data_IF_668595037227
#
_entry.id   IF_668595037227
#
_cell.length_a   1.000
_cell.length_b   1.000
_cell.length_c   1.000
_cell.angle_alpha   90.00
_cell.angle_beta   90.00
_cell.angle_gamma   90.00
#
_symmetry.space_group_name_H-M   'P 1'
#
loop_
_entity.id
_entity.type
_entity.pdbx_description
1 polymer ?
#
# COMPACT_ATOMS: atom_id res chain seq x y z
N UNK A 1 1.83 2.01 12.39
CA UNK A 1 2.94 1.78 11.71
C UNK A 1 3.27 0.91 12.55
N UNK A 2 3.96 -0.39 11.94
CA UNK A 2 4.12 -2.23 12.74
C UNK A 2 5.30 -1.80 13.18
N UNK A 3 5.06 -2.40 15.09
CA UNK A 3 7.12 -2.14 15.16
C UNK A 3 7.47 -3.06 14.46
N UNK A 4 7.31 -4.49 14.36
CA UNK A 4 8.12 -5.27 13.38
C UNK A 4 8.34 -4.77 11.73
N UNK A 5 8.02 -3.78 11.09
CA UNK A 5 8.21 -3.47 10.20
C UNK A 5 9.90 -2.33 10.69
N UNK A 6 9.53 -1.61 11.74
CA UNK A 6 10.59 -0.75 12.43
C UNK A 6 11.93 -1.51 12.87
N UNK A 7 11.65 -2.38 13.55
CA UNK A 7 12.68 -3.54 13.87
C UNK A 7 13.27 -4.32 12.44
N UNK A 8 12.63 -4.65 11.32
CA UNK A 8 13.13 -5.30 10.32
C UNK A 8 13.55 -4.39 9.55
N UNK A 9 13.36 -3.16 9.13
CA UNK A 9 14.12 -1.99 8.30
C UNK A 9 15.13 -1.14 9.15
N UNK A 10 15.63 -1.36 10.49
CA UNK A 10 16.49 -1.41 10.86
C UNK A 10 17.52 -2.28 10.92
N UNK A 11 17.80 -3.62 11.22
CA UNK A 11 18.06 -4.94 10.83
C UNK A 11 18.79 -4.72 9.47
N UNK A 12 17.70 -4.30 8.49
CA UNK A 12 17.74 -4.16 7.11
C UNK A 12 19.41 -3.27 6.65
N UNK A 13 19.04 -2.06 7.06
CA UNK A 13 19.79 -1.06 6.91
C UNK A 13 21.29 -1.67 7.70
N UNK A 14 21.39 -2.37 9.01
CA UNK A 14 22.80 -2.74 9.51
C UNK A 14 23.41 -3.64 8.58
N UNK A 15 22.54 -4.66 8.18
CA UNK A 15 23.04 -5.51 7.08
C UNK A 15 23.45 -4.56 5.82
N UNK A 16 22.84 -3.63 5.23
CA UNK A 16 23.47 -2.95 4.00
C UNK A 16 24.96 -1.82 4.53
N UNK A 17 25.13 -1.75 5.80
CA UNK A 17 25.96 -1.20 6.23
C UNK A 17 27.21 -2.09 6.39
N UNK A 18 27.05 -3.56 6.60
CA UNK A 18 27.91 -4.61 6.78
C UNK A 18 28.43 -4.55 5.14
N UNK A 19 27.60 -4.96 4.45
CA UNK A 19 27.30 -5.60 3.27
C UNK A 19 28.31 -4.76 1.99
N UNK A 20 27.36 -3.19 1.82
CA UNK A 20 27.53 -2.13 0.65
C UNK A 20 28.01 -0.96 1.27
N UNK A 21 28.71 -1.15 2.20
CA UNK A 21 29.48 0.36 3.19
C UNK A 21 27.97 1.05 3.40
N UNK A 22 28.98 2.17 4.29
CA UNK A 22 28.37 3.17 4.88
C UNK A 22 27.05 3.99 4.11
N UNK A 23 27.84 4.58 2.91
CA UNK A 23 27.48 5.73 1.94
C UNK A 23 25.59 5.30 1.22
N UNK A 24 25.62 3.60 1.20
CA UNK A 24 24.13 2.82 0.90
C UNK A 24 23.79 3.25 1.96
N UNK A 25 23.99 2.56 3.54
CA UNK A 25 23.16 2.60 4.56
C UNK A 25 22.66 4.08 4.57
N UNK A 26 23.48 4.79 4.78
CA UNK A 26 23.32 6.62 5.39
C UNK A 26 21.84 7.03 4.18
N UNK A 27 22.06 6.55 2.90
CA UNK A 27 20.83 6.51 2.13
C UNK A 27 19.36 6.00 2.46
N UNK A 28 19.44 5.12 3.30
CA UNK A 28 18.36 4.10 4.02
C UNK A 28 18.18 4.73 4.57
N UNK A 29 18.69 5.38 5.59
CA UNK A 29 18.57 6.09 6.86
C UNK A 29 17.69 7.20 6.67
N UNK A 30 18.17 8.10 5.73
CA UNK A 30 17.41 8.99 5.05
C UNK A 30 16.19 9.07 4.74
N UNK A 31 15.91 7.83 3.73
CA UNK A 31 14.79 7.61 3.55
C UNK A 31 13.46 7.19 4.52
N UNK A 32 14.19 6.05 5.40
CA UNK A 32 13.82 5.84 6.84
C UNK A 32 12.91 6.84 7.74
N UNK A 33 13.93 8.06 7.79
CA UNK A 33 13.76 9.09 8.60
C UNK A 33 12.93 9.78 8.45
N UNK A 34 12.98 10.18 6.93
CA UNK A 34 11.65 10.74 6.13
C UNK A 34 10.44 10.23 6.34
N UNK A 35 10.37 9.01 6.31
CA UNK A 35 9.19 8.05 5.89
C UNK A 35 8.44 8.16 7.61
N UNK A 36 9.39 8.18 8.80
CA UNK A 36 8.72 8.48 10.13
C UNK A 36 8.02 9.79 10.38
N UNK A 37 9.00 10.88 10.08
CA UNK A 37 8.28 12.52 9.91
C UNK A 37 7.17 11.95 9.31
N UNK A 38 7.08 11.80 7.81
CA UNK A 38 5.54 12.00 7.07
C UNK A 38 4.63 11.22 7.94
N UNK A 39 4.87 10.12 8.26
CA UNK A 39 3.79 9.24 9.22
C UNK A 39 3.54 10.17 9.84
N UNK A 40 4.08 10.84 11.07
CA UNK A 40 3.44 12.02 12.16
C UNK A 40 2.43 12.73 11.30
N UNK A 41 3.09 13.85 10.48
CA UNK A 41 2.40 14.36 9.89
C UNK A 41 0.90 13.63 9.00
N UNK A 42 0.83 12.80 8.79
CA UNK A 42 0.00 11.99 8.19
C UNK A 42 -1.46 11.72 8.98
N UNK A 43 -0.51 11.40 10.36
CA UNK A 43 -1.34 11.12 11.73
C UNK A 43 -2.35 12.21 12.20
N UNK A 44 -2.21 13.51 11.81
CA UNK A 44 -2.71 14.79 12.57
C UNK A 44 -3.31 15.40 11.35
N UNK A 45 -3.21 15.58 10.16
CA UNK A 45 -3.41 15.79 9.08
C UNK A 45 -5.13 15.20 8.42
N UNK A 46 -6.04 16.00 8.61
CA UNK A 46 -7.49 15.85 7.66
C UNK A 46 -7.13 15.28 6.27
N UNK A 47 -6.88 15.90 5.12
CA UNK A 47 -6.62 15.02 4.11
C UNK A 47 -4.73 15.63 3.72
N UNK A 48 -4.90 14.40 2.68
CA UNK A 48 -3.28 14.33 2.08
C UNK A 48 -3.71 14.37 0.49
N UNK A 49 -2.99 14.90 -0.29
CA UNK A 49 -2.30 14.80 -1.68
C UNK A 49 -2.62 13.38 -1.97
N UNK A 50 -3.03 12.71 -3.20
CA UNK A 50 -2.60 11.61 -3.25
C UNK A 50 -1.02 11.19 -3.86
N UNK A 51 -0.88 12.21 -4.88
CA UNK A 51 0.86 12.48 -5.05
C UNK A 51 1.61 11.57 -3.81
N UNK A 52 1.35 12.76 -2.40
CA UNK A 52 2.37 12.33 -0.97
C UNK A 52 2.23 11.11 -0.29
N UNK A 53 0.90 10.46 -1.13
CA UNK A 53 0.63 9.18 -0.21
C UNK A 53 1.51 7.92 -0.81
N UNK A 54 1.32 8.70 -2.37
CA UNK A 54 2.02 7.48 -3.12
C UNK A 54 3.66 7.44 -3.05
N UNK A 55 3.83 8.85 -2.88
CA UNK A 55 5.47 8.91 -2.22
C UNK A 55 5.82 8.53 -1.48
N UNK A 56 5.16 8.34 -0.39
CA UNK A 56 4.64 7.81 1.06
C UNK A 56 5.23 5.53 1.05
N UNK A 57 4.16 5.56 0.31
CA UNK A 57 3.73 4.02 -0.25
C UNK A 57 5.09 3.70 -1.23
N UNK A 58 5.87 4.06 -1.91
CA UNK A 58 7.28 4.31 -2.89
C UNK A 58 7.94 3.88 -1.77
N UNK A 59 8.50 4.92 -0.47
CA UNK A 59 9.06 4.90 0.50
C UNK A 59 9.27 3.64 1.11
N UNK A 60 7.71 3.22 1.62
CA UNK A 60 8.03 1.85 2.20
C UNK A 60 8.16 0.86 1.62
N UNK A 61 7.82 0.57 0.04
CA UNK A 61 8.03 -0.29 -0.59
C UNK A 61 9.88 -0.53 -0.66
N UNK A 62 10.17 0.59 -0.90
CA UNK A 62 11.60 0.66 -0.97
C UNK A 62 12.82 0.12 -0.14
N UNK A 63 11.91 0.42 1.18
CA UNK A 63 12.38 -0.14 2.87
C UNK A 63 12.17 -1.84 2.86
N UNK A 64 11.12 -1.84 2.57
CA UNK A 64 10.84 -3.55 1.95
C UNK A 64 11.95 -4.17 1.60
N UNK A 65 12.40 -3.42 0.17
CA UNK A 65 13.18 -4.39 -0.82
C UNK A 65 14.42 -4.83 -0.35
N UNK A 66 14.62 -3.72 1.30
CA UNK A 66 16.42 -4.04 1.22
C UNK A 66 16.18 -5.57 1.38
N UNK A 67 15.51 -6.52 2.06
CA UNK A 67 15.06 -7.43 2.59
C UNK A 67 15.01 -8.72 1.34
N UNK A 68 14.46 -8.36 0.39
CA UNK A 68 13.79 -9.15 -1.13
C UNK A 68 14.87 -9.48 -1.64
N UNK A 69 14.96 -10.52 -2.39
CA UNK A 69 15.67 -11.32 -3.65
C UNK A 69 15.18 -10.62 -4.86
N UNK A 70 13.84 -10.86 -4.65
CA UNK A 70 12.91 -9.96 -5.84
C UNK A 70 12.35 -8.57 -5.43
N UNK A 71 12.65 -7.89 -6.08
CA UNK A 71 12.17 -6.56 -5.72
C UNK A 71 10.50 -6.03 -6.36
N UNK A 72 10.04 -5.48 -5.36
CA UNK A 72 8.35 -5.12 -5.79
C UNK A 72 8.63 -3.63 -6.51
N UNK A 73 7.89 -3.11 -7.41
CA UNK A 73 7.73 -2.13 -7.78
C UNK A 73 6.18 -1.48 -7.95
N UNK A 74 6.18 -0.17 -7.62
CA UNK A 74 4.83 0.52 -7.65
C UNK A 74 4.77 0.56 -8.94
N UNK A 75 3.90 0.73 -9.87
CA UNK A 75 3.48 1.70 -10.83
C UNK A 75 2.02 2.41 -10.85
N UNK A 76 1.64 3.31 -11.52
CA UNK A 76 1.00 4.54 -11.35
C UNK A 76 0.63 4.44 -12.62
N UNK A 77 -0.90 4.04 -12.80
CA UNK A 77 -1.66 4.43 -13.86
C UNK A 77 -2.81 5.62 -13.66
N UNK A 78 -2.90 6.47 -14.35
CA UNK A 78 -4.28 7.73 -14.22
C UNK A 78 -4.71 8.28 -14.95
N UNK A 79 -5.99 8.31 -15.20
CA UNK A 79 -6.68 9.22 -16.42
C UNK A 79 -5.62 10.61 -16.28
N UNK A 80 -5.52 11.07 -18.06
CA UNK A 80 -5.15 12.56 -18.10
C UNK A 80 -5.51 12.95 -17.56
N UNK A 81 -6.77 13.92 -17.10
CA UNK A 81 -7.53 14.77 -16.38
C UNK A 81 -7.14 14.47 -14.58
N UNK A 82 -6.59 13.52 -14.19
CA UNK A 82 -6.21 13.37 -13.00
C UNK A 82 -4.84 14.11 -12.52
N UNK A 83 -4.74 15.08 -11.99
CA UNK A 83 -3.55 15.50 -11.37
C UNK A 83 -3.74 15.09 -9.82
N UNK A 84 -2.53 14.03 -9.39
CA UNK A 84 -2.68 13.65 -8.22
C UNK A 84 -1.88 14.67 -7.07
N UNK A 85 -1.17 15.88 -7.33
CA UNK A 85 -0.84 16.94 -6.33
C UNK A 85 -2.00 17.07 -5.59
N UNK A 86 -3.41 17.49 -6.54
CA UNK A 86 -4.73 18.48 -6.20
C UNK A 86 -5.73 17.55 -5.52
N UNK A 87 -5.62 16.10 -6.37
CA UNK A 87 -6.07 15.20 -5.67
C UNK A 87 -6.32 14.91 -4.39
N UNK A 88 -6.90 14.98 -2.93
CA UNK A 88 -7.37 14.78 -1.66
C UNK A 88 -7.81 13.57 -1.85
N UNK A 89 -7.24 12.57 -0.51
CA UNK A 89 -7.90 11.60 0.14
C UNK A 89 -7.24 11.77 1.45
N UNK A 90 -8.41 10.93 2.12
CA UNK A 90 -8.43 10.46 3.42
C UNK A 90 -6.58 10.11 4.09
N UNK A 91 -6.00 10.41 4.56
CA UNK A 91 -4.60 10.02 5.15
C UNK A 91 -3.89 8.34 5.14
N UNK A 92 -3.32 7.84 5.18
CA UNK A 92 -2.90 6.50 4.70
C UNK A 92 -4.36 5.29 4.68
N UNK A 93 -4.71 5.80 3.43
CA UNK A 93 -6.29 5.38 2.62
C UNK A 93 -5.60 3.83 2.03
N UNK A 94 -4.38 3.82 1.40
CA UNK A 94 -3.91 3.35 0.46
C UNK A 94 -3.01 2.18 1.08
N UNK A 95 -2.36 2.76 1.88
CA UNK A 95 -1.39 2.49 2.70
C UNK A 95 -1.92 0.55 3.47
N UNK A 96 -3.11 0.39 4.03
CA UNK A 96 -3.05 -0.86 4.69
C UNK A 96 -3.40 -1.79 2.96
N UNK A 97 -3.71 -1.55 2.31
CA UNK A 97 -3.76 -2.45 0.87
C UNK A 97 -2.16 -2.97 0.46
N UNK A 98 -1.72 -1.91 0.54
CA UNK A 98 -0.32 -2.24 0.00
C UNK A 98 0.50 -2.98 1.16
N UNK A 99 0.44 -2.95 2.11
CA UNK A 99 0.78 -3.36 3.39
C UNK A 99 0.26 -5.16 3.38
N UNK A 100 -0.93 -5.30 2.99
CA UNK A 100 -1.31 -6.67 2.36
C UNK A 100 -0.72 -7.22 1.88
N UNK A 101 -0.88 -6.23 0.16
CA UNK A 101 0.00 -7.09 -0.57
C UNK A 101 1.45 -7.46 -0.41
N UNK A 102 2.20 -6.52 -0.01
CA UNK A 102 3.43 -7.22 0.37
C UNK A 102 3.85 -8.16 1.83
N UNK A 103 2.78 -7.98 2.16
CA UNK A 103 3.02 -9.38 3.35
C UNK A 103 2.61 -10.27 2.77
N UNK A 104 1.72 -10.84 1.59
CA UNK A 104 1.10 -11.73 1.53
C UNK A 104 1.89 -12.15 0.08
N UNK A 105 2.11 -11.17 -0.88
CA UNK A 105 3.02 -11.65 -2.16
C UNK A 105 4.36 -12.18 -1.66
N UNK A 106 4.48 -11.89 -0.37
CA UNK A 106 6.70 -11.94 -0.42
C UNK A 106 6.48 -13.53 -0.17
N UNK A 107 5.77 -14.53 0.34
CA UNK A 107 6.57 -15.81 0.85
C UNK A 107 6.40 -16.68 -0.71
N UNK A 108 6.22 -16.67 -1.72
CA UNK A 108 6.28 -18.16 -2.80
C UNK A 108 6.87 -17.28 -3.95
N UNK A 109 6.86 -15.96 -4.62
CA UNK A 109 7.21 -16.05 -5.79
C UNK A 109 8.68 -15.90 -5.93
N UNK A 110 9.24 -17.04 -6.55
CA UNK A 110 10.74 -16.64 -7.25
C UNK A 110 10.60 -15.28 -8.64
N UNK A 111 10.44 -14.29 -8.33
CA UNK A 111 10.41 -13.03 -9.36
C UNK A 111 10.06 -12.19 -8.65
N UNK A 112 10.53 -10.86 -9.56
CA UNK A 112 10.32 -9.48 -9.30
C UNK A 112 8.45 -9.60 -9.36
N UNK A 113 7.89 -8.60 -8.77
CA UNK A 113 6.38 -8.27 -8.99
C UNK A 113 5.63 -6.82 -8.60
N UNK A 114 4.60 -6.41 -9.10
CA UNK A 114 4.09 -5.32 -9.18
C UNK A 114 3.11 -4.89 -8.47
N UNK A 115 2.59 -3.87 -7.84
CA UNK A 115 1.62 -3.06 -7.56
C UNK A 115 1.51 -2.10 -8.11
N UNK A 116 0.22 -1.68 -9.17
CA UNK A 116 -0.62 -1.26 -9.73
C UNK A 116 -1.12 -0.46 -8.95
N UNK A 117 -0.81 1.07 -8.88
CA UNK A 117 -2.38 2.22 -8.57
C UNK A 117 -3.15 3.05 -9.52
N UNK A 118 -4.15 2.79 -9.34
CA UNK A 118 -5.08 3.12 -10.70
C UNK A 118 -5.92 3.94 -10.47
N UNK A 119 -5.68 5.62 -11.02
CA UNK A 119 -6.91 6.38 -10.16
C UNK A 119 -7.93 7.08 -11.83
N UNK A 120 -8.80 6.66 -11.37
CA UNK A 120 -9.97 7.35 -12.79
C UNK A 120 -11.15 8.32 -11.88
N UNK A 121 -11.24 9.08 -12.54
CA UNK A 121 -12.90 9.96 -12.13
C UNK A 121 -13.83 9.94 -12.86
N UNK A 122 -15.47 9.39 -12.46
CA UNK A 122 -16.28 9.66 -12.88
C UNK A 122 -17.19 10.64 -11.73
N UNK A 123 -17.90 11.83 -12.84
CA UNK A 123 -18.40 12.68 -11.99
C UNK A 123 -18.04 13.11 -10.73
N UNK A 124 -18.54 13.59 -9.76
CA UNK A 124 -18.02 13.64 -8.61
C UNK A 124 -16.87 12.27 -6.83
N UNK A 125 -17.10 11.21 -7.99
CA UNK A 125 -16.34 10.03 -7.55
C UNK A 125 -15.50 9.58 -8.06
N UNK A 126 -14.15 9.68 -7.24
CA UNK A 126 -12.79 9.19 -7.39
C UNK A 126 -12.52 7.37 -7.08
N UNK A 127 -12.22 6.60 -8.17
CA UNK A 127 -12.49 5.14 -8.61
C UNK A 127 -10.97 5.16 -8.24
N UNK A 128 -10.02 4.66 -7.31
CA UNK A 128 -8.86 4.04 -6.74
C UNK A 128 -8.73 2.44 -6.93
N UNK A 129 -8.31 1.97 -7.84
CA UNK A 129 -7.90 0.36 -8.17
C UNK A 129 -6.31 0.10 -7.49
N UNK A 130 -6.23 -1.23 -6.68
CA UNK A 130 -5.04 -1.39 -6.77
C UNK A 130 -4.33 -2.89 -7.03
N UNK A 131 -3.82 -3.18 -7.75
CA UNK A 131 -3.59 -4.12 -8.12
C UNK A 131 -2.20 -5.11 -8.02
N UNK A 132 -2.39 -6.57 -7.65
CA UNK A 132 -0.91 -7.18 -7.23
C UNK A 132 -0.94 -8.07 -8.32
N UNK A 133 0.55 -8.54 -8.53
CA UNK A 133 0.35 -9.86 -9.51
C UNK A 133 0.98 -10.83 -8.66
N UNK A 134 -0.08 -11.04 -7.24
CA UNK A 134 0.77 -11.80 -6.11
C UNK A 134 0.36 -13.53 -6.13
N UNK A 135 0.04 -13.86 -5.45
CA UNK A 135 -0.36 -15.27 -5.25
C UNK A 135 -1.76 -15.50 -5.31
N UNK A 136 -2.49 -14.32 -4.92
CA UNK A 136 -4.26 -14.20 -4.76
C UNK A 136 -4.23 -14.40 -3.37
N UNK A 137 -5.52 -14.17 -3.29
CA UNK A 137 -6.52 -13.88 -1.52
C UNK A 137 -6.50 -15.45 -1.31
N UNK A 138 -6.96 -16.23 -2.08
CA UNK A 138 -6.79 -17.62 -1.73
C UNK A 138 -5.98 -18.93 -1.43
N UNK A 139 -5.25 -18.60 -2.36
CA UNK A 139 -3.82 -19.19 -1.60
C UNK A 139 -2.99 -18.63 -0.58
N UNK A 140 -3.25 -16.93 -0.37
CA UNK A 140 -2.78 -16.42 0.93
C UNK A 140 -3.35 -17.45 2.32
N UNK A 141 -4.93 -17.31 1.89
CA UNK A 141 -5.21 -18.04 3.05
C UNK A 141 -5.47 -18.96 3.80
N UNK A 142 -5.04 -20.58 2.46
CA UNK A 142 -4.66 -21.85 3.08
C UNK A 142 -3.47 -21.76 3.23
N UNK A 143 -1.92 -20.92 2.98
CA UNK A 143 -0.51 -20.80 3.31
C UNK A 143 -0.90 -20.27 5.26
N UNK A 144 -1.76 -19.17 5.25
CA UNK A 144 -2.02 -19.37 6.89
C UNK A 144 -2.70 -20.15 7.73
N UNK A 145 -3.57 -20.83 7.32
CA UNK A 145 -4.39 -22.44 8.06
C UNK A 145 -2.71 -22.73 8.36
N UNK A 146 -1.59 -23.44 7.64
CA UNK A 146 -0.68 -24.27 7.67
C UNK A 146 0.46 -23.12 8.95
N UNK A 147 0.50 -22.35 9.07
CA UNK A 147 1.40 -21.85 9.70
C UNK A 147 1.33 -21.15 11.10
N UNK A 148 0.04 -21.48 11.56
CA UNK A 148 -0.42 -20.79 13.08
C UNK A 148 -0.46 -19.60 13.32
N UNK A 149 -0.33 -18.49 12.27
CA UNK A 149 -0.19 -17.26 12.35
C UNK A 149 -1.32 -16.74 12.28
N UNK A 150 -2.40 -16.69 13.27
CA UNK A 150 -3.17 -15.71 12.94
C UNK A 150 -3.48 -13.98 13.16
N UNK A 151 -2.42 -13.41 11.93
CA UNK A 151 -2.90 -12.59 12.03
C UNK A 151 -3.85 -12.26 10.61
N UNK A 152 -5.32 -12.32 11.45
CA UNK A 152 -6.43 -11.78 10.53
C UNK A 152 -5.91 -10.59 10.34
N UNK A 153 -6.56 -10.15 8.92
CA UNK A 153 -6.09 -8.80 7.96
C UNK A 153 -6.84 -7.55 8.82
N UNK A 154 -6.13 -7.52 9.88
CA UNK A 154 -7.08 -6.19 10.76
C UNK A 154 -6.67 -4.94 10.26
N UNK A 155 -5.77 -5.10 9.17
CA UNK A 155 -5.92 -3.47 7.96
C UNK A 155 -6.87 -3.66 7.02
N UNK A 156 -7.36 -4.94 6.45
CA UNK A 156 -8.65 -4.53 5.66
C UNK A 156 -9.67 -3.97 6.59
N UNK A 157 -9.87 -4.96 7.81
CA UNK A 157 -11.17 -4.80 8.56
C UNK A 157 -11.04 -3.27 8.84
N UNK A 158 -9.81 -2.01 9.64
CA UNK A 158 -9.58 -0.99 9.77
C UNK A 158 -10.53 -0.16 8.65
N UNK A 159 -10.15 -0.57 7.26
CA UNK A 159 -10.02 0.57 6.56
C UNK A 159 -11.28 0.46 5.55
N UNK A 160 -12.40 -0.77 6.21
CA UNK A 160 -13.39 -1.17 6.18
C UNK A 160 -14.54 0.14 6.86
N UNK A 161 -14.05 -0.35 8.26
CA UNK A 161 -14.57 1.02 8.92
C UNK A 161 -14.03 2.04 8.97
N UNK A 162 -12.98 2.56 8.74
CA UNK A 162 -13.11 3.95 8.35
C UNK A 162 -13.78 4.47 6.85
N UNK A 163 -13.91 3.67 6.06
CA UNK A 163 -14.88 3.57 4.85
C UNK A 163 -16.63 4.26 5.38
N UNK A 164 -16.86 2.96 5.90
CA UNK A 164 -18.16 3.17 6.73
C UNK A 164 -18.20 4.69 7.67
N UNK A 165 -17.22 5.00 8.60
CA UNK A 165 -17.31 6.77 9.24
C UNK A 165 -17.10 7.57 8.49
N UNK A 166 -16.35 7.35 7.27
CA UNK A 166 -16.87 8.39 5.67
C UNK A 166 -17.96 8.59 5.26
N UNK A 167 -18.52 7.66 5.11
CA UNK A 167 -19.95 7.44 4.58
C UNK A 167 -20.88 7.91 5.80
N UNK A 168 -20.69 7.66 7.03
CA UNK A 168 -21.78 8.52 8.07
C UNK A 168 -21.33 9.87 8.05
N UNK A 169 -20.25 10.36 8.46
CA UNK A 169 -20.08 12.19 8.98
C UNK A 169 -20.66 12.55 7.52
N UNK A 170 -19.94 12.26 6.19
CA UNK A 170 -20.02 13.22 5.41
C UNK A 170 -21.23 12.91 4.19
N UNK A 171 -22.01 11.66 4.65
CA UNK A 171 -23.27 11.15 3.72
C UNK A 171 -22.64 11.02 2.96
N UNK A 172 -21.81 10.31 2.34
CA UNK A 172 -21.37 10.00 1.18
C UNK A 172 -21.31 8.13 0.52
N UNK A 173 -21.24 8.06 -0.05
CA UNK A 173 -21.08 6.45 -1.01
C UNK A 173 -20.08 5.60 -1.40
N UNK A 174 -19.12 5.88 -0.15
CA UNK A 174 -17.45 5.40 0.08
C UNK A 174 -18.19 3.56 -0.53
N UNK A 175 -17.11 2.81 -1.29
CA UNK A 175 -17.41 1.58 -1.62
C UNK A 175 -15.69 1.06 -1.36
N UNK A 176 -15.37 -0.03 -0.67
CA UNK A 176 -14.48 -0.93 -0.65
C UNK A 176 -14.48 -2.09 -0.72
N UNK A 177 -14.11 -3.09 -1.94
CA UNK A 177 -14.06 -4.29 -1.94
C UNK A 177 -13.05 -5.04 -2.27
N UNK A 178 -11.81 -6.02 -2.27
CA UNK A 178 -11.39 -6.79 -2.70
C UNK A 178 -11.80 -8.67 -3.33
N UNK A 179 -11.33 -8.08 -4.62
CA UNK A 179 -11.27 -9.35 -5.63
C UNK A 179 -10.26 -10.02 -6.15
N UNK A 180 -10.08 -11.75 -6.01
CA UNK A 180 -9.15 -12.07 -6.59
C UNK A 180 -9.15 -11.88 -8.54
N UNK A 181 -7.81 -11.03 -8.71
CA UNK A 181 -7.38 -11.41 -10.45
C UNK A 181 -6.98 -12.20 -11.00
N UNK A 182 -8.39 -12.35 -12.10
CA UNK A 182 -8.46 -13.53 -12.41
C UNK A 182 -7.46 -13.41 -14.01
N UNK A 183 -7.27 -14.45 -14.69
CA UNK A 183 -6.99 -15.02 -16.40
C UNK A 183 -6.62 -16.31 -16.22
N UNK A 184 -7.65 -16.38 -17.72
CA UNK A 184 -7.14 -17.85 -18.07
C UNK A 184 -7.79 -18.92 -17.39
N UNK A 185 -8.87 -19.04 -16.64
CA UNK A 185 -9.18 -19.06 -14.97
C UNK A 185 -8.43 -19.54 -14.17
N UNK A 186 -7.11 -19.14 -13.65
CA UNK A 186 -6.31 -18.74 -13.23
C UNK A 186 -6.15 -17.49 -12.47
N UNK A 187 -5.86 -17.73 -10.86
CA UNK A 187 -5.80 -16.10 -10.21
C UNK A 187 -3.99 -16.05 -10.13
N UNK A 188 -4.13 -14.96 -10.72
CA UNK A 188 -2.76 -14.11 -10.88
C UNK A 188 -2.34 -13.11 -10.28
N UNK A 189 -3.33 -12.87 -9.20
CA UNK A 189 -2.88 -11.17 -7.88
C UNK A 189 -4.43 -11.09 -7.13
N UNK A 190 -4.55 -10.17 -6.94
CA UNK A 190 -5.39 -9.64 -5.96
C UNK A 190 -5.71 -7.85 -6.55
N UNK A 191 -7.17 -7.69 -6.54
CA UNK A 191 -7.58 -6.35 -6.72
C UNK A 191 -8.44 -5.92 -5.92
N UNK A 192 -8.01 -4.46 -5.06
CA UNK A 192 -8.85 -3.54 -4.23
C UNK A 192 -9.27 -2.61 -5.04
N UNK A 193 -10.48 -2.66 -4.52
CA UNK A 193 -10.96 -1.01 -5.85
C UNK A 193 -11.67 -0.27 -4.28
N UNK A 194 -11.53 0.85 -4.61
CA UNK A 194 -11.35 1.83 -3.88
C UNK A 194 -12.85 3.21 -4.71
N UNK A 195 -13.96 3.12 -4.36
CA UNK A 195 -14.63 3.99 -4.49
C UNK A 195 -15.09 5.56 -3.39
N UNK A 196 -14.59 6.46 -3.49
CA UNK A 196 -14.78 7.84 -2.74
C UNK A 196 -15.34 8.91 -3.41
N UNK A 197 -15.84 10.28 -2.64
CA UNK A 197 -15.94 11.08 -3.07
C UNK A 197 -14.72 12.19 -3.25
N UNK A 198 -14.63 12.60 -4.54
CA UNK A 198 -13.77 13.34 -4.81
C UNK A 198 -13.44 14.94 -4.87
N UNK A 199 -12.42 14.72 -3.58
CA UNK A 199 -12.05 15.92 -3.14
C UNK A 199 -10.46 16.39 -3.90
N UNK A 200 -10.82 18.10 -4.41
CA UNK A 200 -9.62 18.27 -5.13
C UNK A 200 -8.89 19.80 -4.37
N UNK A 201 -7.92 20.23 -4.65
CA UNK A 201 -7.17 21.37 -3.47
C UNK A 201 -7.39 22.40 -4.44
N UNK A 202 -7.70 23.23 -4.27
CA UNK A 202 -8.19 24.78 -4.81
C UNK A 202 -7.04 25.46 -5.41
#
# INVERSE_FOLDING_TARGET
MNPHFIYNTINGIQSIMILKGEEMANKYVGVFSKMLRTTMDMAVSENLSLADEIEYLRSYVLLQNIRLEYPIKIVTEFDENINPQKVLILPMLLQPIIENSVLHGLSSLKRSWNIVIKARTSQDLLHLVIEDDGIGRKASLDKKKSNMVQHKSHATKILKERIDLLNYLEKAKSEFYLEDLVKNARIIGTRAVLTIPKKINT
#
